data_IF_130817548685
#
_entry.id   IF_130817548685
#
_cell.length_a   1.000
_cell.length_b   1.000
_cell.length_c   1.000
_cell.angle_alpha   90.00
_cell.angle_beta   90.00
_cell.angle_gamma   90.00
#
_symmetry.space_group_name_H-M   'P 1'
#
loop_
_entity.id
_entity.type
_entity.pdbx_description
1 polymer ?
#
# COMPACT_ATOMS: atom_id res chain seq x y z
N UNK A 1 -23.96 15.35 -35.16
CA UNK A 1 -23.60 16.25 -33.77
C UNK A 1 -21.73 15.62 -33.78
N UNK A 2 -20.71 16.00 -33.74
CA UNK A 2 -19.55 15.38 -34.01
C UNK A 2 -19.46 14.83 -32.58
N UNK A 3 -19.06 13.22 -32.79
CA UNK A 3 -19.19 12.51 -31.35
C UNK A 3 -17.11 12.63 -30.96
N UNK A 4 -16.98 11.76 -29.81
CA UNK A 4 -16.26 11.70 -29.11
C UNK A 4 -15.10 11.40 -30.82
N UNK A 5 -14.91 10.58 -31.48
CA UNK A 5 -13.86 9.97 -32.01
C UNK A 5 -13.91 11.02 -33.26
N UNK A 6 -14.45 12.68 -33.29
CA UNK A 6 -13.91 13.82 -34.14
C UNK A 6 -13.64 14.69 -33.18
N UNK A 7 -13.09 14.34 -31.99
CA UNK A 7 -11.97 14.92 -31.45
C UNK A 7 -10.10 14.84 -32.00
N UNK A 8 -9.77 16.19 -32.03
CA UNK A 8 -8.47 16.29 -32.02
C UNK A 8 -7.60 15.25 -30.92
N UNK A 9 -6.18 14.38 -31.30
CA UNK A 9 -5.49 13.74 -30.46
C UNK A 9 -5.30 14.42 -29.03
N UNK A 10 -5.48 15.72 -29.23
CA UNK A 10 -4.92 16.66 -27.93
C UNK A 10 -5.77 16.54 -26.77
N UNK A 11 -6.94 16.61 -27.52
CA UNK A 11 -8.08 16.43 -26.68
C UNK A 11 -8.48 15.07 -25.67
N UNK A 12 -8.15 14.32 -27.35
CA UNK A 12 -8.62 12.91 -26.17
C UNK A 12 -7.31 12.84 -24.91
N UNK A 13 -5.89 13.52 -25.25
CA UNK A 13 -4.85 13.09 -24.45
C UNK A 13 -5.16 14.33 -22.56
N UNK A 14 -5.72 15.30 -23.21
CA UNK A 14 -6.31 15.80 -22.27
C UNK A 14 -7.89 15.14 -21.00
N UNK A 15 -8.22 14.12 -21.92
CA UNK A 15 -9.57 13.46 -21.20
C UNK A 15 -8.41 12.77 -20.32
N UNK A 16 -7.89 11.57 -21.02
CA UNK A 16 -6.61 11.05 -20.28
C UNK A 16 -6.32 11.76 -19.04
N UNK A 17 -5.50 12.68 -18.97
CA UNK A 17 -5.21 13.33 -17.88
C UNK A 17 -5.85 13.88 -16.83
N UNK A 18 -7.26 13.87 -17.63
CA UNK A 18 -8.32 14.21 -16.43
C UNK A 18 -8.89 12.92 -15.86
N UNK A 19 -8.85 11.76 -15.58
CA UNK A 19 -9.20 10.65 -15.18
C UNK A 19 -9.05 10.80 -14.22
N UNK A 20 -9.29 10.31 -13.46
CA UNK A 20 -8.90 9.95 -11.78
C UNK A 20 -8.99 8.23 -11.72
N UNK A 21 -8.81 7.17 -12.57
CA UNK A 21 -8.62 5.98 -12.18
C UNK A 21 -7.70 5.21 -13.14
N UNK A 22 -6.66 4.38 -13.16
CA UNK A 22 -6.18 3.76 -13.85
C UNK A 22 -6.86 2.52 -15.02
N UNK A 23 -8.28 2.32 -14.01
CA UNK A 23 -8.89 1.77 -14.77
C UNK A 23 -9.82 1.98 -15.92
N UNK A 24 -10.45 3.51 -15.69
CA UNK A 24 -10.99 4.16 -16.38
C UNK A 24 -10.41 4.09 -18.16
N UNK A 25 -8.85 4.91 -17.75
CA UNK A 25 -8.00 4.97 -18.45
C UNK A 25 -7.77 3.77 -19.56
N UNK A 26 -8.00 2.23 -18.99
CA UNK A 26 -7.71 1.13 -19.55
C UNK A 26 -8.67 0.78 -20.43
N UNK A 27 -9.96 0.89 -20.13
CA UNK A 27 -11.60 0.94 -20.87
C UNK A 27 -11.23 1.95 -21.44
N UNK A 28 -11.27 3.32 -21.57
CA UNK A 28 -11.34 4.55 -22.87
C UNK A 28 -10.22 3.73 -23.96
N UNK A 29 -8.79 3.39 -23.25
CA UNK A 29 -8.47 3.15 -24.34
C UNK A 29 -8.89 1.80 -24.78
N UNK A 30 -9.93 0.98 -24.52
CA UNK A 30 -10.70 -0.36 -25.55
C UNK A 30 -11.75 -0.10 -26.54
N UNK A 31 -11.66 1.59 -25.88
CA UNK A 31 -13.43 2.08 -26.99
C UNK A 31 -12.97 2.27 -28.72
N UNK A 32 -12.16 2.69 -29.02
CA UNK A 32 -11.55 3.02 -30.39
C UNK A 32 -9.69 2.79 -30.52
N UNK A 33 -9.28 2.42 -32.24
CA UNK A 33 -7.70 3.08 -32.59
C UNK A 33 -7.28 4.23 -31.85
N UNK A 34 -7.97 5.26 -32.04
CA UNK A 34 -7.28 6.29 -31.68
C UNK A 34 -7.17 6.65 -30.70
N UNK A 35 -8.12 6.17 -29.25
CA UNK A 35 -7.82 6.36 -27.77
C UNK A 35 -7.02 5.30 -28.03
N UNK A 36 -6.68 4.18 -28.22
CA UNK A 36 -5.48 3.17 -27.81
C UNK A 36 -4.23 3.23 -28.62
N UNK A 37 -4.47 4.05 -30.00
CA UNK A 37 -2.88 4.83 -29.96
C UNK A 37 -2.20 5.88 -29.42
N UNK A 38 -3.44 6.91 -29.05
CA UNK A 38 -3.06 7.41 -27.82
C UNK A 38 -2.45 6.92 -26.27
N UNK A 39 -3.15 6.02 -25.66
CA UNK A 39 -2.89 5.65 -24.45
C UNK A 39 -1.72 4.38 -24.77
N UNK A 40 -0.93 4.23 -25.88
CA UNK A 40 -0.07 3.19 -26.09
C UNK A 40 1.07 3.83 -26.42
N UNK A 41 0.89 5.12 -27.03
CA UNK A 41 2.04 5.86 -27.41
C UNK A 41 3.07 5.90 -26.51
N UNK A 42 4.23 5.79 -26.42
CA UNK A 42 5.58 6.03 -25.57
C UNK A 42 5.88 7.34 -24.76
N UNK A 43 5.19 8.20 -25.26
CA UNK A 43 5.33 10.08 -24.93
C UNK A 43 4.31 10.26 -23.75
N UNK A 44 3.42 9.45 -24.53
CA UNK A 44 2.09 9.82 -23.64
C UNK A 44 1.76 9.14 -22.59
N UNK A 45 2.07 7.85 -22.61
CA UNK A 45 1.17 6.77 -21.84
C UNK A 45 1.87 7.00 -20.22
N UNK A 46 3.16 7.66 -19.88
CA UNK A 46 3.74 8.19 -18.96
C UNK A 46 3.17 9.03 -18.09
N UNK A 47 2.91 10.46 -19.35
CA UNK A 47 2.47 11.31 -18.61
C UNK A 47 0.66 11.26 -18.54
N UNK A 48 -0.12 9.96 -18.98
CA UNK A 48 -1.43 9.69 -18.67
C UNK A 48 -1.41 9.64 -17.13
N UNK A 49 -0.10 8.53 -17.04
CA UNK A 49 -0.43 7.72 -15.49
C UNK A 49 0.18 8.86 -14.30
N UNK A 50 1.42 9.55 -14.70
CA UNK A 50 1.94 10.31 -13.84
C UNK A 50 0.63 11.12 -13.95
N UNK A 51 -0.25 11.94 -14.83
CA UNK A 51 -1.49 13.17 -14.47
C UNK A 51 -2.55 12.30 -13.63
N UNK A 52 -2.69 11.12 -13.72
CA UNK A 52 -4.12 10.12 -13.10
C UNK A 52 -3.35 9.64 -11.68
N UNK A 53 -2.67 9.20 -11.10
CA UNK A 53 -1.61 9.25 -9.95
C UNK A 53 -1.86 10.69 -9.41
N UNK A 54 -1.52 11.59 -9.60
CA UNK A 54 -1.56 12.89 -9.25
C UNK A 54 -2.99 13.40 -9.18
N UNK A 55 -3.97 13.13 -9.56
CA UNK A 55 -5.44 13.08 -9.40
C UNK A 55 -5.54 12.03 -8.51
N UNK A 56 -4.93 11.24 -8.02
CA UNK A 56 -5.98 10.41 -7.21
C UNK A 56 -5.10 10.51 -5.69
N UNK A 57 -4.53 10.96 -5.55
CA UNK A 57 -3.15 11.48 -4.22
C UNK A 57 -3.01 12.76 -4.14
N UNK A 58 -3.42 13.73 -4.81
CA UNK A 58 -3.34 14.89 -4.81
C UNK A 58 -3.81 15.32 -3.24
N UNK A 59 -4.83 15.04 -2.94
CA UNK A 59 -5.29 15.04 -1.30
C UNK A 59 -5.01 14.12 -0.50
N UNK A 60 -3.57 12.86 -0.98
CA UNK A 60 -3.16 12.21 0.31
C UNK A 60 -2.79 13.14 1.76
N UNK A 61 -3.39 12.35 2.66
CA UNK A 61 -3.36 12.78 4.12
C UNK A 61 -3.44 11.82 4.72
N UNK A 62 -3.17 12.09 6.28
CA UNK A 62 -3.02 11.14 6.47
C UNK A 62 -4.47 11.66 7.87
N UNK A 63 -5.64 12.11 7.37
CA UNK A 63 -7.00 12.06 7.41
C UNK A 63 -7.88 10.86 7.77
N UNK A 64 -8.98 11.11 8.84
CA UNK A 64 -9.57 9.93 8.78
C UNK A 64 -10.27 9.84 7.81
N UNK A 65 -11.07 10.83 7.12
CA UNK A 65 -12.13 10.89 5.83
C UNK A 65 -10.70 10.39 4.61
N UNK A 66 -9.89 10.88 4.35
CA UNK A 66 -9.27 10.38 3.50
C UNK A 66 -9.03 8.54 3.06
N UNK A 67 -8.79 8.41 4.46
CA UNK A 67 -7.87 6.84 4.81
C UNK A 67 -9.28 5.76 4.64
N UNK A 68 -10.69 6.36 5.61
CA UNK A 68 -11.55 5.42 5.15
C UNK A 68 -12.12 5.53 3.64
N UNK A 69 -12.03 6.95 2.85
CA UNK A 69 -11.96 6.91 1.35
C UNK A 69 -11.70 6.07 0.19
N UNK A 70 -10.40 5.31 0.72
CA UNK A 70 -9.56 4.74 0.35
C UNK A 70 -9.85 3.09 1.00
N UNK A 71 -9.68 2.67 2.29
CA UNK A 71 -10.13 1.40 3.15
C UNK A 71 -11.65 1.37 3.09
N UNK A 72 -12.16 1.77 3.11
CA UNK A 72 -13.77 1.39 3.25
C UNK A 72 -13.68 2.47 4.44
N UNK A 73 -14.87 2.61 4.53
CA UNK A 73 -15.84 3.63 6.30
C UNK A 73 -15.87 2.52 7.05
N UNK A 74 -15.36 2.75 8.54
CA UNK A 74 -15.20 2.37 9.52
C UNK A 74 -13.99 1.50 9.57
N UNK A 75 -12.64 1.34 8.80
CA UNK A 75 -12.05 0.49 8.68
C UNK A 75 -11.09 0.92 9.50
N UNK A 76 -11.29 2.02 10.13
CA UNK A 76 -9.38 2.12 10.65
C UNK A 76 -10.05 1.77 12.39
N UNK A 77 -9.12 1.47 12.65
CA UNK A 77 -9.06 0.80 14.50
C UNK A 77 -7.97 2.56 15.29
N UNK A 78 -9.24 2.98 16.04
CA UNK A 78 -8.94 4.03 16.73
C UNK A 78 -9.44 3.92 17.79
N UNK A 79 -8.14 3.43 18.92
CA UNK A 79 -8.13 3.35 20.05
C UNK A 79 -8.73 4.48 21.17
N UNK A 80 -8.92 4.55 22.37
CA UNK A 80 -9.30 5.57 23.72
C UNK A 80 -7.59 5.36 23.95
N UNK A 81 -7.31 6.62 25.06
CA UNK A 81 -6.16 6.72 25.62
C UNK A 81 -5.98 5.38 26.80
N UNK A 82 -6.81 4.99 27.25
CA UNK A 82 -6.75 3.92 27.63
C UNK A 82 -6.45 2.40 27.70
N UNK A 83 -6.70 2.34 26.16
CA UNK A 83 -6.30 1.50 25.26
C UNK A 83 -4.75 1.83 25.08
N UNK A 84 -4.33 2.43 24.69
CA UNK A 84 -2.74 2.27 24.27
C UNK A 84 -1.93 1.88 25.32
N UNK A 85 -0.99 1.32 24.70
CA UNK A 85 0.27 0.85 25.78
C UNK A 85 0.57 2.03 26.33
N UNK A 86 1.25 1.83 27.92
CA UNK A 86 1.58 2.75 28.66
C UNK A 86 3.09 2.88 27.93
N UNK A 87 3.76 1.32 27.59
CA UNK A 87 5.25 1.90 26.93
C UNK A 87 5.27 2.62 25.37
N UNK A 88 4.07 2.92 24.64
CA UNK A 88 4.39 3.86 23.45
C UNK A 88 4.08 5.36 23.93
N UNK A 89 5.40 5.83 24.15
CA UNK A 89 5.60 7.09 24.33
C UNK A 89 5.89 8.00 22.98
N UNK A 90 6.19 7.59 22.38
CA UNK A 90 6.00 8.39 20.85
C UNK A 90 5.27 9.34 20.50
N UNK A 91 5.07 10.58 20.72
CA UNK A 91 3.66 11.92 21.23
C UNK A 91 3.33 11.24 19.56
N UNK A 92 3.73 11.81 18.05
CA UNK A 92 3.11 11.90 16.98
C UNK A 92 2.70 10.68 16.64
N UNK A 93 3.09 9.29 17.63
CA UNK A 93 2.12 7.95 17.08
C UNK A 93 0.76 8.29 17.73
N UNK A 94 0.52 8.71 19.63
CA UNK A 94 -0.58 8.72 19.80
C UNK A 94 -1.32 9.24 19.88
N UNK A 95 -0.71 10.57 18.96
CA UNK A 95 -1.55 11.81 18.43
C UNK A 95 -2.49 11.47 17.24
N UNK A 96 -1.49 10.44 16.12
CA UNK A 96 -2.26 10.18 15.02
C UNK A 96 -3.67 9.11 15.53
N UNK A 97 -2.94 7.83 16.23
CA UNK A 97 -4.16 6.72 17.14
C UNK A 97 -5.34 7.32 17.56
N UNK A 98 -5.19 8.63 18.68
CA UNK A 98 -6.41 9.00 19.41
C UNK A 98 -7.49 9.73 18.47
N UNK A 99 -6.76 10.93 17.23
CA UNK A 99 -7.43 11.49 16.60
C UNK A 99 -8.33 10.88 15.49
N UNK A 100 -7.40 10.21 14.67
CA UNK A 100 -7.27 9.68 13.13
C UNK A 100 -7.83 7.93 13.05
N UNK A 101 -7.15 7.17 14.09
CA UNK A 101 -6.15 5.89 13.96
C UNK A 101 -5.49 4.76 12.61
N UNK A 102 -5.19 3.87 12.70
CA UNK A 102 -4.99 3.11 11.83
C UNK A 102 -5.59 2.19 10.65
N UNK A 103 -5.20 1.95 9.76
CA UNK A 103 -6.57 0.78 9.09
C UNK A 103 -6.34 -0.48 9.64
N UNK A 104 -7.44 -0.80 9.85
CA UNK A 104 -7.44 -2.48 10.65
C UNK A 104 -7.86 -3.19 9.51
N UNK A 105 -7.10 -3.52 8.28
CA UNK A 105 -7.82 -4.00 6.76
C UNK A 105 -7.16 -5.67 6.74
N UNK A 106 -7.74 -6.49 5.94
CA UNK A 106 -7.16 -7.59 5.09
C UNK A 106 -6.88 -7.04 3.91
N UNK A 107 -5.30 -6.82 3.49
CA UNK A 107 -5.20 -6.36 2.04
C UNK A 107 -4.31 -7.29 1.08
N UNK A 108 -5.41 -8.47 0.93
CA UNK A 108 -4.91 -10.07 0.30
C UNK A 108 -3.72 -9.18 -1.24
N UNK A 109 -4.00 -8.57 -2.10
CA UNK A 109 -3.10 -8.45 -2.89
C UNK A 109 -1.61 -7.77 -2.78
N UNK A 110 -1.70 -7.22 -1.75
CA UNK A 110 -0.23 -6.24 -1.20
C UNK A 110 0.25 -7.33 0.07
N UNK A 111 -0.52 -8.46 0.29
CA UNK A 111 0.16 -9.66 1.35
C UNK A 111 -0.01 -9.02 2.81
N UNK A 112 -0.84 -7.65 2.98
CA UNK A 112 -0.63 -7.18 4.16
C UNK A 112 -1.79 -7.34 5.02
N UNK A 113 -2.08 -7.59 6.32
CA UNK A 113 -2.66 -7.75 7.23
C UNK A 113 -2.75 -6.85 8.24
N UNK A 114 -3.49 -6.04 8.89
CA UNK A 114 -3.76 -5.50 10.38
C UNK A 114 -5.25 -5.62 10.92
N UNK A 115 -5.75 -6.76 10.33
CA UNK A 115 -7.54 -7.06 11.00
C UNK A 115 -7.44 -7.49 12.88
N UNK A 116 -5.92 -7.97 12.75
CA UNK A 116 -5.78 -8.21 14.34
C UNK A 116 -5.87 -6.97 15.53
N UNK A 117 -5.70 -5.68 15.08
CA UNK A 117 -5.62 -4.39 15.67
C UNK A 117 -6.96 -4.62 16.32
N UNK A 118 -8.07 -4.39 15.52
CA UNK A 118 -9.52 -4.56 16.07
C UNK A 118 -9.80 -5.76 16.90
N UNK A 119 -9.52 -7.24 16.28
CA UNK A 119 -9.91 -8.30 17.33
C UNK A 119 -9.19 -8.35 18.35
N UNK A 120 -7.76 -7.91 18.76
CA UNK A 120 -7.56 -7.85 19.96
C UNK A 120 -7.90 -6.90 20.47
N UNK A 121 -8.44 -5.91 20.36
CA UNK A 121 -9.26 -4.41 20.72
C UNK A 121 -10.82 -4.94 21.80
N UNK A 122 -11.36 -5.73 20.53
CA UNK A 122 -13.19 -6.49 21.11
C UNK A 122 -12.80 -7.67 21.98
N UNK A 123 -11.63 -8.20 22.39
CA UNK A 123 -11.47 -8.74 23.19
C UNK A 123 -10.53 -8.27 24.92
N UNK A 124 -10.43 -6.89 24.44
CA UNK A 124 -9.70 -6.18 25.68
C UNK A 124 -8.36 -6.50 26.12
N UNK A 125 -7.69 -7.13 24.72
CA UNK A 125 -6.31 -7.22 24.46
C UNK A 125 -5.72 -5.90 24.20
N UNK A 126 -4.66 -5.94 24.95
CA UNK A 126 -3.74 -4.86 24.84
C UNK A 126 -2.82 -5.15 23.20
N UNK A 127 -2.31 -3.96 22.73
CA UNK A 127 -1.37 -4.49 21.24
C UNK A 127 -0.42 -5.20 21.58
N UNK A 128 0.12 -5.88 20.56
CA UNK A 128 1.07 -7.20 20.95
C UNK A 128 2.61 -6.89 21.23
N UNK A 129 2.96 -6.49 22.00
CA UNK A 129 4.57 -6.03 22.52
C UNK A 129 5.50 -7.10 22.38
N UNK A 130 6.73 -6.85 21.69
CA UNK A 130 7.87 -7.39 21.84
C UNK A 130 8.96 -6.54 22.29
N UNK A 131 9.59 -7.29 23.22
CA UNK A 131 10.64 -6.97 23.78
C UNK A 131 11.93 -6.99 22.30
N UNK A 132 13.31 -6.45 22.83
CA UNK A 132 14.53 -6.50 22.58
C UNK A 132 14.85 -8.28 22.76
N UNK A 133 14.73 -8.77 23.91
CA UNK A 133 14.74 -10.01 24.23
C UNK A 133 14.20 -11.19 23.08
N UNK A 134 12.91 -10.93 23.02
CA UNK A 134 12.33 -11.86 22.18
C UNK A 134 12.17 -11.37 20.87
N UNK A 135 12.58 -10.26 20.10
CA UNK A 135 13.29 -10.00 18.77
C UNK A 135 14.57 -10.81 18.52
N UNK A 136 15.30 -12.06 19.69
CA UNK A 136 16.37 -12.47 19.70
C UNK A 136 17.81 -12.70 18.26
N UNK A 137 17.72 -11.78 17.52
CA UNK A 137 18.71 -11.76 16.44
C UNK A 137 18.91 -10.33 15.86
N UNK A 138 18.43 -9.20 16.39
CA UNK A 138 18.85 -8.04 15.92
C UNK A 138 20.18 -6.92 16.51
N UNK A 139 20.94 -8.00 17.17
CA UNK A 139 22.06 -7.30 18.68
C UNK A 139 23.16 -7.85 18.39
N UNK A 140 23.33 -8.88 17.54
CA UNK A 140 24.85 -9.42 17.36
C UNK A 140 25.87 -8.93 16.33
N UNK A 141 26.23 -7.74 16.26
CA UNK A 141 26.76 -6.97 15.14
C UNK A 141 27.32 -5.91 15.69
N UNK A 142 29.09 -5.61 15.96
CA UNK A 142 29.40 -4.73 16.39
C UNK A 142 29.13 -3.15 16.20
N UNK A 143 29.12 -2.42 16.78
CA UNK A 143 29.68 -0.75 16.87
C UNK A 143 29.03 -0.39 15.10
N UNK A 144 27.71 0.49 15.42
CA UNK A 144 27.12 2.22 15.05
C UNK A 144 26.21 1.99 13.91
N UNK A 145 25.03 1.01 13.87
CA UNK A 145 24.15 0.92 12.86
C UNK A 145 22.84 0.37 13.77
N UNK A 146 22.25 1.70 14.19
CA UNK A 146 20.75 0.95 14.75
C UNK A 146 20.41 -0.09 15.88
N UNK A 147 20.15 0.10 17.40
CA UNK A 147 20.13 -0.65 18.19
C UNK A 147 18.63 -0.54 18.07
N UNK A 148 18.04 -2.03 17.99
CA UNK A 148 16.72 -1.85 17.86
C UNK A 148 15.95 -1.51 18.78
N UNK A 149 14.68 -1.06 18.90
CA UNK A 149 13.96 -0.40 19.97
C UNK A 149 13.81 -1.43 20.96
N UNK A 150 14.25 -0.70 22.21
CA UNK A 150 14.41 -1.77 23.60
C UNK A 150 12.42 -2.46 23.79
N UNK A 151 11.09 -1.94 22.60
CA UNK A 151 9.75 -2.17 23.02
C UNK A 151 9.25 -2.05 21.84
N UNK A 152 8.58 -2.64 20.86
CA UNK A 152 7.99 -2.96 19.73
C UNK A 152 6.07 -3.00 19.76
N UNK A 153 5.72 -2.43 19.20
CA UNK A 153 4.49 -2.66 19.06
C UNK A 153 4.14 -3.81 17.36
N UNK A 154 3.40 -4.47 17.18
CA UNK A 154 2.88 -4.77 15.82
C UNK A 154 1.55 -4.16 15.92
N UNK A 155 1.79 -3.59 14.33
CA UNK A 155 0.72 -3.34 13.51
C UNK A 155 0.16 -3.96 12.38
N UNK A 156 0.80 -4.70 11.84
CA UNK A 156 0.61 -6.18 10.70
C UNK A 156 1.09 -7.06 10.94
N UNK A 157 0.79 -7.92 9.65
CA UNK A 157 1.62 -9.03 9.19
C UNK A 157 1.36 -8.76 7.73
N UNK A 158 2.78 -9.26 7.22
CA UNK A 158 2.63 -9.76 5.52
C UNK A 158 3.41 -10.95 5.37
N UNK A 159 2.30 -12.16 5.24
CA UNK A 159 2.56 -13.39 5.42
C UNK A 159 3.24 -13.71 6.85
N UNK A 160 4.57 -14.02 6.65
CA UNK A 160 5.39 -14.24 8.34
C UNK A 160 5.51 -13.22 8.88
N UNK A 161 6.00 -12.18 8.25
CA UNK A 161 6.78 -11.26 8.91
C UNK A 161 5.66 -9.68 9.59
N UNK A 162 6.15 -9.77 10.68
CA UNK A 162 5.38 -8.77 11.23
C UNK A 162 6.48 -7.07 10.93
N UNK A 163 5.01 -6.45 11.06
CA UNK A 163 5.35 -5.11 10.95
C UNK A 163 5.21 -4.14 12.09
N UNK A 164 6.27 -4.03 12.66
CA UNK A 164 6.46 -3.34 14.50
C UNK A 164 6.72 -1.85 14.08
N UNK A 165 6.24 -1.65 15.27
CA UNK A 165 5.99 0.21 15.12
C UNK A 165 7.29 0.26 16.52
N UNK A 166 8.38 1.01 16.15
CA UNK A 166 9.03 1.53 17.62
C UNK A 166 8.33 2.41 18.78
N UNK A 167 8.34 1.98 20.05
CA UNK A 167 7.44 2.38 20.84
C UNK A 167 8.28 3.77 21.41
N UNK A 168 9.53 4.38 21.24
CA UNK A 168 10.07 5.57 21.41
C UNK A 168 10.16 6.80 20.17
N UNK A 169 10.28 6.22 18.85
CA UNK A 169 10.88 6.90 18.02
C UNK A 169 8.93 7.16 16.93
N UNK A 170 8.52 6.55 16.61
CA UNK A 170 7.57 5.84 15.74
C UNK A 170 7.72 5.40 14.53
N UNK A 171 9.32 4.64 14.52
CA UNK A 171 9.88 4.49 13.29
C UNK A 171 9.11 2.94 13.03
N UNK A 172 8.53 2.79 11.81
CA UNK A 172 7.68 1.21 11.41
C UNK A 172 9.41 0.45 10.11
N UNK A 173 9.26 -0.60 11.20
CA UNK A 173 10.13 -1.27 9.76
C UNK A 173 9.58 -2.95 10.30
N UNK A 174 9.63 -3.86 9.36
CA UNK A 174 9.55 -5.49 9.34
C UNK A 174 11.03 -5.88 10.12
N UNK A 175 9.83 -7.43 10.86
CA UNK A 175 10.59 -8.46 11.06
C UNK A 175 10.25 -9.67 10.60
N UNK A 176 11.62 -10.36 10.45
CA UNK A 176 11.15 -11.77 9.94
C UNK A 176 11.39 -12.66 11.02
N UNK A 177 10.70 -13.29 11.60
CA UNK A 177 11.21 -14.56 12.64
C UNK A 177 11.96 -15.49 12.14
N UNK A 178 11.59 -15.81 10.69
CA UNK A 178 12.34 -17.14 10.33
C UNK A 178 13.03 -17.23 10.09
N UNK A 179 14.12 -16.07 9.29
CA UNK A 179 15.26 -15.86 9.19
C UNK A 179 16.36 -15.60 10.22
N UNK A 180 17.73 -15.66 10.01
CA UNK A 180 18.62 -15.19 10.68
C UNK A 180 19.47 -13.88 10.77
N UNK A 181 18.99 -13.01 9.83
CA UNK A 181 18.80 -11.83 9.33
C UNK A 181 17.45 -11.42 10.03
N UNK A 182 17.01 -11.25 11.07
CA UNK A 182 15.56 -11.00 11.30
C UNK A 182 15.02 -9.57 10.79
N UNK A 183 15.92 -8.45 10.84
CA UNK A 183 15.58 -7.08 10.58
C UNK A 183 15.55 -7.13 9.21
N UNK A 184 15.05 -6.56 8.14
CA UNK A 184 14.22 -6.20 6.92
C UNK A 184 14.09 -4.97 6.69
N UNK A 185 14.54 -3.71 7.30
CA UNK A 185 14.64 -2.03 7.36
C UNK A 185 13.49 -1.79 7.51
N UNK A 186 13.47 -0.22 7.30
CA UNK A 186 12.69 0.61 8.06
C UNK A 186 11.52 0.49 6.59
N UNK A 187 10.36 0.97 6.79
CA UNK A 187 9.38 0.92 6.03
C UNK A 187 8.38 2.54 5.72
N UNK A 188 8.63 3.20 6.82
CA UNK A 188 8.28 4.53 7.47
C UNK A 188 8.56 5.29 8.09
N UNK A 189 8.58 6.48 8.85
CA UNK A 189 9.59 7.25 9.62
C UNK A 189 7.94 7.87 10.35
N UNK A 190 6.97 6.98 10.70
CA UNK A 190 5.81 7.45 10.82
C UNK A 190 4.15 6.28 10.59
N UNK A 191 3.44 6.20 11.48
CA UNK A 191 2.67 5.58 11.89
C UNK A 191 1.24 6.17 10.45
N UNK A 192 1.23 6.95 10.43
CA UNK A 192 0.60 8.48 9.59
C UNK A 192 0.87 7.94 8.48
N UNK A 193 2.48 8.32 8.12
CA UNK A 193 3.22 7.95 7.09
C UNK A 193 2.78 6.47 6.13
N UNK A 194 3.12 5.51 7.03
CA UNK A 194 2.62 4.30 6.42
C UNK A 194 0.98 3.90 6.33
N UNK A 195 0.34 4.78 6.94
CA UNK A 195 -1.23 4.64 6.63
C UNK A 195 -1.84 5.14 5.26
N UNK A 196 -1.02 6.14 4.97
CA UNK A 196 -0.81 7.27 3.57
C UNK A 196 -0.36 6.38 3.00
N UNK A 197 1.07 6.09 2.63
CA UNK A 197 1.75 4.95 1.64
C UNK A 197 0.60 3.60 1.05
N UNK A 198 0.40 3.26 2.61
CA UNK A 198 -0.74 1.87 2.08
C UNK A 198 -2.41 2.03 1.73
N UNK A 199 -2.90 3.50 1.90
CA UNK A 199 -3.42 4.05 1.03
C UNK A 199 -3.57 4.61 -0.42
N UNK A 200 -2.25 5.14 -0.46
CA UNK A 200 -2.17 5.71 -1.85
C UNK A 200 -1.76 4.15 -2.97
N UNK A 201 -1.34 3.35 -2.43
CA UNK A 201 -0.98 2.15 -3.43
C UNK A 201 -2.60 1.41 -3.51
N UNK A 202 -3.75 1.57 -2.52
CA UNK A 202 -5.07 1.25 -2.17
C UNK A 202 -5.94 1.70 -3.73
N UNK A 203 -5.53 3.10 -3.55
CA UNK A 203 -6.38 4.18 -4.55
C UNK A 203 -5.94 3.89 -6.06
N UNK A 204 -4.67 4.22 -6.13
CA UNK A 204 -4.07 3.29 -7.40
C UNK A 204 -4.31 2.22 -7.96
N UNK A 205 -4.86 1.27 -7.41
CA UNK A 205 -4.95 -0.28 -7.34
C UNK A 205 -6.59 -0.51 -7.19
N UNK A 206 -7.28 0.66 -7.04
CA UNK A 206 -9.09 -0.09 -6.78
C UNK A 206 -9.56 0.09 -7.93
N UNK A 207 -9.07 0.81 -9.23
CA UNK A 207 -9.44 0.25 -10.42
C UNK A 207 -9.54 -1.03 -10.59
N UNK A 208 -8.93 -1.76 -10.82
CA UNK A 208 -8.27 -2.85 -10.88
C UNK A 208 -8.95 -4.27 -9.75
N UNK A 209 -9.55 -3.85 -8.59
CA UNK A 209 -10.09 -4.72 -8.07
C UNK A 209 -11.41 -5.56 -7.77
N UNK A 210 -12.12 -4.83 -8.94
CA UNK A 210 -13.12 -5.28 -9.78
C UNK A 210 -13.37 -6.34 -10.91
N UNK A 211 -12.25 -6.78 -10.91
CA UNK A 211 -12.23 -7.79 -11.86
C UNK A 211 -13.15 -9.27 -11.63
N UNK A 212 -14.16 -9.38 -12.14
CA UNK A 212 -15.08 -10.23 -12.42
C UNK A 212 -14.42 -11.57 -12.09
N UNK A 213 -14.85 -12.93 -11.20
CA UNK A 213 -14.45 -13.90 -11.08
C UNK A 213 -14.01 -14.49 -12.52
N UNK A 214 -14.78 -14.26 -13.59
CA UNK A 214 -14.98 -14.60 -15.05
C UNK A 214 -13.73 -13.75 -15.68
N UNK A 215 -12.95 -13.21 -15.46
CA UNK A 215 -11.97 -12.51 -16.38
C UNK A 215 -10.89 -13.42 -16.83
N UNK A 216 -11.21 -13.13 -18.50
CA UNK A 216 -10.12 -13.97 -19.01
C UNK A 216 -8.36 -14.48 -18.46
N UNK A 217 -8.02 -15.13 -18.32
CA UNK A 217 -6.19 -15.30 -18.11
C UNK A 217 -5.83 -14.09 -19.11
N UNK A 218 -5.78 -14.10 -20.30
CA UNK A 218 -4.82 -12.98 -21.09
C UNK A 218 -5.72 -11.66 -20.96
N UNK A 219 -7.13 -11.29 -20.48
CA UNK A 219 -7.53 -9.97 -20.17
C UNK A 219 -6.79 -9.52 -18.76
N UNK A 220 -6.68 -10.52 -17.77
CA UNK A 220 -6.03 -10.76 -16.72
C UNK A 220 -4.28 -10.06 -16.81
N UNK A 221 -3.49 -10.32 -17.67
CA UNK A 221 -2.28 -10.50 -18.17
C UNK A 221 -2.25 -9.24 -18.39
N UNK A 222 -2.93 -8.21 -19.73
CA UNK A 222 -2.83 -7.26 -19.90
C UNK A 222 -3.43 -6.59 -18.89
N UNK A 223 -4.01 -6.17 -18.07
CA UNK A 223 -4.49 -5.59 -17.26
C UNK A 223 -3.35 -5.44 -16.01
N UNK A 224 -2.49 -6.34 -15.68
CA UNK A 224 -1.14 -6.46 -15.40
C UNK A 224 -0.05 -5.75 -15.88
N UNK A 225 0.07 -6.13 -17.20
CA UNK A 225 0.83 -5.04 -17.81
C UNK A 225 0.81 -3.88 -18.14
N UNK A 226 -0.64 -3.18 -18.30
CA UNK A 226 -1.21 -1.95 -18.06
C UNK A 226 -0.79 -1.26 -16.25
N UNK A 227 -0.39 -2.01 -15.30
CA UNK A 227 -0.13 -1.94 -14.24
C UNK A 227 1.14 -1.60 -13.85
N UNK A 228 1.75 -2.23 -15.15
CA UNK A 228 3.22 -1.72 -14.52
C UNK A 228 4.22 -0.39 -14.44
N UNK A 229 3.99 0.77 -15.44
CA UNK A 229 4.06 1.85 -15.69
C UNK A 229 3.25 2.86 -14.24
N UNK A 230 1.81 2.61 -14.31
CA UNK A 230 1.37 3.19 -12.72
C UNK A 230 2.38 3.02 -11.56
N UNK A 231 2.33 1.74 -11.43
CA UNK A 231 3.48 1.31 -10.37
C UNK A 231 4.28 1.22 -10.07
N UNK A 232 5.49 1.81 -11.16
CA UNK A 232 6.58 2.41 -11.30
C UNK A 232 6.21 3.74 -10.89
N UNK A 233 5.77 4.75 -11.60
CA UNK A 233 5.05 6.25 -11.22
C UNK A 233 5.66 6.26 -9.58
N UNK A 234 4.23 5.49 -9.22
CA UNK A 234 3.58 5.27 -7.52
C UNK A 234 4.97 5.09 -6.87
N UNK A 235 5.53 4.06 -7.07
CA UNK A 235 6.94 3.50 -6.61
C UNK A 235 7.84 4.96 -5.88
N UNK A 236 7.87 6.03 -7.13
CA UNK A 236 8.83 7.36 -7.04
C UNK A 236 7.86 8.55 -5.92
N UNK A 237 6.52 8.15 -6.52
CA UNK A 237 5.95 9.09 -5.14
C UNK A 237 5.35 8.58 -3.95
N UNK A 238 5.79 7.43 -3.39
CA UNK A 238 6.01 7.44 -2.46
C UNK A 238 7.44 7.47 -1.66
N UNK A 239 8.36 7.77 -2.43
CA UNK A 239 9.69 8.28 -2.11
C UNK A 239 9.42 8.88 -1.75
N UNK A 240 8.88 10.26 -2.67
CA UNK A 240 8.82 11.32 -2.15
C UNK A 240 7.93 12.04 -0.56
N UNK A 241 7.03 10.98 -0.37
CA UNK A 241 6.34 10.91 0.73
C UNK A 241 7.03 10.50 1.74
N UNK A 242 7.53 9.52 1.86
CA UNK A 242 8.92 8.88 2.55
C UNK A 242 9.93 8.11 1.88
N UNK A 243 10.97 8.91 2.29
CA UNK A 243 12.11 8.37 2.14
C UNK A 243 12.05 6.48 1.71
N UNK A 244 11.91 6.32 3.14
CA UNK A 244 12.37 4.59 3.82
C UNK A 244 11.02 3.61 2.81
N UNK A 245 10.39 4.62 1.85
CA UNK A 245 9.31 3.63 0.88
C UNK A 245 10.09 2.76 -0.95
N UNK A 246 11.49 3.90 -0.30
CA UNK A 246 12.01 3.41 -1.85
C UNK A 246 14.06 2.78 -1.61
N UNK A 247 14.27 3.24 -0.59
CA UNK A 247 15.36 2.80 0.07
C UNK A 247 15.53 1.50 0.32
N UNK A 248 16.12 0.29 -0.26
CA UNK A 248 16.29 -0.65 0.52
C UNK A 248 15.10 -1.64 1.27
N UNK A 249 13.84 -1.03 1.09
CA UNK A 249 12.51 -1.53 1.89
C UNK A 249 12.21 -2.99 1.18
N UNK A 250 12.67 -3.75 1.56
CA UNK A 250 12.34 -5.34 1.17
C UNK A 250 10.84 -5.77 1.15
N UNK A 251 10.11 -4.64 2.14
CA UNK A 251 8.49 -5.02 2.12
C UNK A 251 7.85 -3.94 1.20
N UNK A 252 8.47 -3.05 0.76
CA UNK A 252 8.11 -2.35 -0.74
C UNK A 252 8.25 -2.93 -1.58
N UNK A 253 9.46 -3.83 -1.89
CA UNK A 253 9.76 -4.65 -3.06
C UNK A 253 9.04 -5.72 -3.25
N UNK A 254 8.95 -6.59 -2.09
CA UNK A 254 7.83 -7.57 -2.54
C UNK A 254 6.48 -7.04 -2.18
N UNK A 255 5.90 -6.18 -1.83
CA UNK A 255 4.38 -5.84 -1.76
C UNK A 255 4.05 -5.46 -3.05
N UNK A 256 5.25 -4.20 -3.92
CA UNK A 256 4.90 -3.93 -5.71
C UNK A 256 5.45 -5.70 -6.41
N UNK A 257 5.86 -6.21 -6.24
CA UNK A 257 6.28 -7.59 -7.17
C UNK A 257 5.05 -8.23 -6.96
N UNK A 258 4.36 -8.29 -5.62
CA UNK A 258 3.43 -9.62 -5.30
C UNK A 258 2.12 -8.25 -6.07
N UNK A 259 2.04 -7.73 -6.30
CA UNK A 259 1.08 -6.67 -7.43
C UNK A 259 1.11 -7.11 -8.53
N UNK A 260 2.39 -7.04 -9.16
CA UNK A 260 3.15 -7.51 -10.63
C UNK A 260 2.67 -9.00 -10.29
N UNK A 261 2.65 -9.81 -9.59
CA UNK A 261 2.66 -11.13 -9.52
C UNK A 261 1.91 -11.96 -9.17
N UNK A 262 0.36 -11.72 -8.78
CA UNK A 262 -1.16 -12.22 -8.32
C UNK A 262 -1.30 -13.40 -8.80
N UNK A 263 -0.61 -14.42 -8.77
CA UNK A 263 -0.57 -15.30 -9.00
C UNK A 263 -2.03 -16.43 -8.05
N UNK A 264 -2.83 -15.97 -7.27
CA UNK A 264 -4.16 -16.55 -6.55
C UNK A 264 -5.25 -16.98 -7.71
N UNK A 265 -4.84 -16.70 -9.05
CA UNK A 265 -6.22 -17.62 -10.16
C UNK A 265 -5.32 -18.70 -10.28
N UNK A 266 -4.26 -19.06 -9.99
CA UNK A 266 -3.33 -20.23 -10.67
C UNK A 266 -3.49 -21.44 -9.55
N UNK A 267 -3.96 -21.05 -8.48
CA UNK A 267 -4.54 -22.69 -8.07
C UNK A 267 -5.69 -22.97 -7.65
N UNK A 268 -6.91 -22.45 -8.36
CA UNK A 268 -8.05 -22.93 -7.85
C UNK A 268 -8.21 -23.96 -9.21
N UNK A 269 -7.66 -23.82 -10.32
CA UNK A 269 -7.87 -25.05 -11.43
C UNK A 269 -6.88 -26.33 -11.23
N UNK A 270 -6.12 -26.51 -10.15
CA UNK A 270 -5.18 -27.34 -10.41
C UNK A 270 -5.83 -28.67 -9.73
N UNK A 271 -6.80 -28.15 -9.69
CA UNK A 271 -7.60 -29.59 -9.24
C UNK A 271 -7.91 -30.50 -10.20
N UNK A 272 -6.59 -31.83 -10.35
CA UNK A 272 -7.51 -32.95 -11.65
C UNK A 272 -6.74 -34.35 -10.16
N UNK A 273 -7.34 -35.02 -9.80
CA UNK A 273 -7.23 -36.29 -9.38
C UNK A 273 -6.07 -36.81 -8.18
#
# INVERSE_FOLDING_TARGET
MPGFLSLPAELIFQVYCSLDTIGDAYFLSQTCQQTYSIFRRPQSQPRIFEAIIDNIIHDAAPTKAWLESQFGPGSLWQPTEAELPVDLTDKETIEFLLDVGFPSVNLPRMGFNSTDLRKSADKGQTLDGYTADELFDIFYHDEDEGYPPALSFRFGERHHKLVLLNNKNGTIYVYDPENWFSYRGVIAYGLDNLAVLLGMVVAVTKGLRNASPDISRKELERRIEVLQGPLDILREKLRDYDFSAHYYSEFWDELFAKLMHDRRFVELDGGCI
#
